data_IF_146134022580
#
_entry.id   IF_146134022580
#
_cell.length_a   1.000
_cell.length_b   1.000
_cell.length_c   1.000
_cell.angle_alpha   90.00
_cell.angle_beta   90.00
_cell.angle_gamma   90.00
#
_symmetry.space_group_name_H-M   'P 1'
#
loop_
_entity.id
_entity.type
_entity.pdbx_description
1 polymer ?
#
# COMPACT_ATOMS: atom_id res chain seq x y z
N UNK A 1 -6.23 5.12 10.82
CA UNK A 1 -5.02 5.58 10.23
C UNK A 1 -3.90 5.45 10.82
N UNK A 2 -2.57 4.52 9.97
CA UNK A 2 -1.58 4.16 10.11
C UNK A 2 -0.43 5.29 9.34
N UNK A 3 0.58 5.25 9.92
CA UNK A 3 2.11 5.38 8.83
C UNK A 3 2.56 5.12 7.89
N UNK A 4 2.48 3.63 8.28
CA UNK A 4 3.37 2.57 6.99
C UNK A 4 3.36 3.04 5.96
N UNK A 5 4.55 3.48 5.75
CA UNK A 5 4.83 3.26 4.11
C UNK A 5 6.17 2.37 4.07
N UNK A 6 6.59 1.79 4.61
CA UNK A 6 7.64 0.49 4.12
C UNK A 6 6.35 -1.16 4.19
N UNK A 7 7.40 -1.62 3.33
CA UNK A 7 6.50 -3.43 3.08
C UNK A 7 6.74 -3.93 4.57
N UNK A 8 7.00 -4.01 5.36
CA UNK A 8 7.01 -4.59 6.56
C UNK A 8 5.92 -3.96 7.53
N UNK A 9 5.85 -2.41 7.26
CA UNK A 9 5.04 -1.70 8.23
C UNK A 9 3.30 -1.97 7.87
N UNK A 10 3.02 -1.61 6.45
CA UNK A 10 2.25 -2.24 5.93
C UNK A 10 1.56 -3.73 6.61
N UNK A 11 2.28 -4.68 6.09
CA UNK A 11 2.09 -6.14 6.73
C UNK A 11 1.40 -6.44 7.92
N UNK A 12 2.68 -5.79 9.10
CA UNK A 12 2.43 -6.20 10.25
C UNK A 12 0.71 -5.07 10.92
N UNK A 13 0.87 -3.82 10.47
CA UNK A 13 -0.50 -3.19 10.51
C UNK A 13 -1.63 -3.92 9.82
N UNK A 14 -1.53 -4.82 8.54
CA UNK A 14 -2.81 -5.17 8.17
C UNK A 14 -2.65 -6.81 8.61
N UNK A 15 -2.40 -7.31 9.49
CA UNK A 15 -2.14 -8.34 10.11
C UNK A 15 -2.72 -8.05 11.97
N UNK A 16 -1.90 -7.28 12.32
CA UNK A 16 -2.97 -6.40 13.34
C UNK A 16 -4.63 -6.27 13.64
N UNK A 17 -4.66 -5.68 12.01
CA UNK A 17 -6.29 -5.29 11.80
C UNK A 17 -7.03 -6.35 11.15
N UNK A 18 -6.68 -7.62 11.50
CA UNK A 18 -6.98 -8.69 10.79
C UNK A 18 -7.79 -9.69 11.71
N UNK A 19 -6.83 -9.69 12.36
CA UNK A 19 -7.31 -9.84 14.62
C UNK A 19 -8.40 -9.59 14.39
N UNK A 20 -8.57 -8.33 15.05
CA UNK A 20 -9.78 -7.22 14.91
C UNK A 20 -11.06 -7.12 14.25
N UNK A 21 -10.62 -7.36 13.07
CA UNK A 21 -11.95 -7.64 11.75
C UNK A 21 -12.62 -8.87 11.76
N UNK A 22 -14.20 -8.50 11.65
CA UNK A 22 -14.72 -10.06 11.82
C UNK A 22 -15.41 -10.08 9.90
N UNK A 23 -15.01 -8.40 9.74
CA UNK A 23 -15.91 -8.24 8.13
C UNK A 23 -14.88 -8.46 6.95
N UNK A 24 -15.06 -7.15 5.67
CA UNK A 24 -14.33 -7.17 5.09
C UNK A 24 -13.10 -6.31 5.45
N UNK A 25 -11.99 -6.34 5.42
CA UNK A 25 -10.78 -5.11 5.47
C UNK A 25 -10.27 -4.19 4.46
N UNK A 26 -10.53 -3.04 4.60
CA UNK A 26 -9.89 -2.02 2.73
C UNK A 26 -9.06 -1.91 3.52
N UNK A 27 -7.89 -1.84 2.50
CA UNK A 27 -6.64 -1.41 2.33
C UNK A 27 -6.49 0.21 1.80
N UNK A 28 -6.46 1.14 2.30
CA UNK A 28 -6.45 2.62 1.32
C UNK A 28 -4.49 3.04 1.06
N UNK A 29 -3.87 2.98 0.38
CA UNK A 29 -2.55 3.41 0.36
C UNK A 29 -2.34 4.19 -1.35
N UNK A 30 -1.30 4.93 -0.40
CA UNK A 30 -0.23 4.62 -1.74
C UNK A 30 1.32 5.24 -1.72
N UNK A 31 2.48 5.15 -2.75
CA UNK A 31 3.26 5.25 -2.36
C UNK A 31 3.97 6.84 -2.81
N UNK A 32 5.24 7.22 -1.87
CA UNK A 32 6.06 8.20 -2.56
C UNK A 32 6.64 8.16 -3.88
N UNK A 33 6.55 9.60 -4.87
CA UNK A 33 7.25 9.75 -6.31
C UNK A 33 8.74 9.81 -5.66
N UNK A 34 9.62 9.94 -6.36
CA UNK A 34 11.06 9.98 -6.75
C UNK A 34 11.78 9.58 -5.56
N UNK A 35 11.31 8.64 -5.40
CA UNK A 35 12.40 7.97 -3.93
C UNK A 35 11.92 6.27 -4.23
N UNK A 36 12.19 5.19 -3.84
CA UNK A 36 11.93 4.07 -3.08
C UNK A 36 11.39 3.36 -4.12
N UNK A 37 11.51 3.12 -4.91
CA UNK A 37 10.46 2.35 -6.24
C UNK A 37 10.70 1.67 -6.19
N UNK A 38 11.69 0.62 -5.29
CA UNK A 38 11.57 -0.91 -5.01
C UNK A 38 10.68 -1.68 -4.15
N UNK A 39 9.91 -0.84 -3.05
CA UNK A 39 8.82 -1.54 -2.39
C UNK A 39 7.49 -1.12 -2.64
N UNK A 40 7.36 -0.53 -4.20
CA UNK A 40 6.00 -0.04 -4.72
C UNK A 40 5.31 -1.67 -4.91
N UNK A 41 5.78 -2.49 -5.69
CA UNK A 41 5.47 -3.81 -5.93
C UNK A 41 5.28 -4.26 -5.06
N UNK A 42 6.54 -5.21 -3.71
CA UNK A 42 6.20 -5.46 -2.33
C UNK A 42 4.95 -4.92 -1.90
N UNK A 43 4.94 -3.59 -2.03
CA UNK A 43 3.50 -2.98 -0.96
C UNK A 43 2.15 -3.37 -1.81
N UNK A 44 2.19 -3.38 -2.99
CA UNK A 44 1.43 -4.30 -3.37
C UNK A 44 0.91 -5.41 -3.48
N UNK A 45 1.30 -6.37 -3.30
CA UNK A 45 1.31 -7.79 -3.39
C UNK A 45 1.28 -8.30 -1.79
N UNK A 46 1.80 -6.93 -0.21
CA UNK A 46 1.23 -7.17 0.24
C UNK A 46 -0.14 -7.05 0.68
N UNK A 47 -0.55 -5.57 0.18
CA UNK A 47 -2.12 -5.60 0.30
C UNK A 47 -2.90 -6.17 -0.02
N UNK A 48 -2.37 -6.96 -1.66
CA UNK A 48 -3.45 -8.03 -1.60
C UNK A 48 -3.16 -8.96 -1.26
N UNK A 49 -2.11 -9.40 -0.44
CA UNK A 49 -2.34 -10.67 0.35
C UNK A 49 -3.25 -10.49 1.53
N UNK A 50 -3.35 -9.27 2.07
CA UNK A 50 -3.61 -9.37 3.39
C UNK A 50 -4.95 -8.59 3.76
N UNK A 51 -5.29 -7.74 2.46
CA UNK A 51 -6.55 -7.08 2.74
C UNK A 51 -7.34 -7.65 1.40
N UNK A 52 -8.41 -7.41 1.78
CA UNK A 52 -10.18 -8.40 1.05
C UNK A 52 -10.41 -7.15 0.11
N UNK A 53 -10.06 -5.76 0.44
CA UNK A 53 -10.44 -4.60 -0.84
C UNK A 53 -8.92 -3.65 -0.91
N UNK A 54 -8.33 -3.52 -1.63
CA UNK A 54 -7.05 -2.48 -1.87
C UNK A 54 -7.78 -1.62 -2.86
N UNK A 55 -7.31 0.01 -2.63
CA UNK A 55 -7.68 1.11 -3.40
C UNK A 55 -6.33 1.84 -2.80
N UNK A 56 -5.73 1.73 -4.09
CA UNK A 56 -4.71 2.69 -4.71
C UNK A 56 -4.39 3.93 -5.17
N UNK A 57 -4.08 5.09 -4.35
CA UNK A 57 -4.25 6.07 -4.24
C UNK A 57 -3.05 7.20 -4.45
N UNK A 58 -3.15 8.28 -4.64
CA UNK A 58 -1.86 9.50 -4.77
C UNK A 58 -1.47 9.22 -2.67
N UNK A 59 -0.59 9.10 -2.64
CA UNK A 59 -0.17 9.61 -0.96
C UNK A 59 0.74 10.91 -1.31
N UNK A 60 1.86 11.13 -2.25
CA UNK A 60 2.69 12.12 -2.45
C UNK A 60 3.78 12.00 -3.58
N UNK A 61 2.80 12.26 -4.64
CA UNK A 61 3.61 11.75 -6.07
C UNK A 61 4.88 12.42 -6.65
N UNK A 62 5.25 13.97 -5.65
CA UNK A 62 6.32 15.07 -6.01
C UNK A 62 6.40 15.67 -7.88
N UNK A 63 6.92 14.93 -8.50
CA UNK A 63 7.39 15.22 -9.56
C UNK A 63 7.11 14.11 -10.97
N UNK A 64 6.80 12.89 -10.22
CA UNK A 64 6.73 11.77 -10.95
C UNK A 64 5.25 11.68 -11.35
N UNK A 65 4.94 11.10 -12.33
CA UNK A 65 3.15 10.88 -13.12
C UNK A 65 2.75 10.22 -11.97
N UNK A 66 1.50 10.00 -11.30
CA UNK A 66 0.99 9.49 -10.19
C UNK A 66 0.66 7.81 -11.06
N UNK A 67 0.01 8.21 -12.30
CA UNK A 67 0.08 7.12 -12.78
C UNK A 67 1.12 6.03 -13.00
N UNK A 68 2.51 6.35 -13.14
CA UNK A 68 3.59 5.52 -13.49
C UNK A 68 3.49 4.75 -11.70
N UNK A 69 3.58 5.81 -10.97
CA UNK A 69 3.61 5.18 -9.54
C UNK A 69 2.38 3.94 -9.28
N UNK A 70 1.37 3.95 -9.39
CA UNK A 70 0.49 3.05 -9.39
C UNK A 70 0.69 1.87 -10.05
N UNK A 71 1.16 2.06 -11.22
CA UNK A 71 1.10 0.92 -12.12
C UNK A 71 2.24 0.28 -11.69
N UNK A 72 3.67 0.69 -11.15
CA UNK A 72 4.65 -0.04 -10.31
C UNK A 72 3.80 -0.35 -9.01
N UNK A 73 3.09 -0.10 -8.47
CA UNK A 73 2.37 -1.09 -7.54
C UNK A 73 1.56 -2.20 -8.09
N UNK A 74 0.95 -2.31 -8.86
CA UNK A 74 0.24 -3.05 -9.61
C UNK A 74 0.93 -4.03 -10.13
N UNK A 75 2.54 -3.82 -10.79
CA UNK A 75 3.25 -4.55 -11.52
C UNK A 75 3.44 -5.90 -10.25
#
# INVERSE_FOLDING_TARGET
IDYAHTPDALQHVLEALREHTQGMLWCVFGCGGDRDKQKRPMMGSIAEQYADRVYITDDNPRHEDPLNIIEHIQA
#
